data_IF_143389917470
#
_entry.id   IF_143389917470
#
_cell.length_a   1.000
_cell.length_b   1.000
_cell.length_c   1.000
_cell.angle_alpha   90.00
_cell.angle_beta   90.00
_cell.angle_gamma   90.00
#
_symmetry.space_group_name_H-M   'P 1'
#
loop_
_entity.id
_entity.type
_entity.pdbx_description
1 polymer ?
#
# COMPACT_ATOMS: atom_id res chain seq x y z
N UNK A 1 1.11 20.06 5.06
CA UNK A 1 2.37 19.59 6.15
C UNK A 1 2.18 18.61 7.39
N UNK A 2 2.54 17.38 6.76
CA UNK A 2 2.22 16.51 7.73
C UNK A 2 2.72 16.70 9.08
N UNK A 3 3.12 16.45 10.18
CA UNK A 3 3.48 16.53 11.87
C UNK A 3 4.22 15.73 12.66
N UNK A 4 5.07 15.67 12.46
CA UNK A 4 5.93 14.54 13.86
C UNK A 4 5.71 15.56 15.25
N UNK A 5 6.76 15.13 16.41
CA UNK A 5 7.08 15.75 17.64
C UNK A 5 8.21 16.72 17.13
N UNK A 6 9.30 16.19 16.70
CA UNK A 6 9.86 16.93 16.23
C UNK A 6 10.73 17.62 14.56
N UNK A 7 10.02 17.14 14.09
CA UNK A 7 10.33 17.42 12.41
C UNK A 7 8.73 17.09 11.32
N UNK A 8 9.28 18.13 10.66
CA UNK A 8 7.50 17.83 9.66
C UNK A 8 7.98 17.98 8.48
N UNK A 9 7.10 17.14 7.99
CA UNK A 9 7.07 16.76 6.32
C UNK A 9 6.08 18.01 5.42
N UNK A 10 6.75 18.91 4.10
CA UNK A 10 6.12 19.58 3.77
C UNK A 10 6.41 19.28 2.15
N UNK A 11 5.62 20.16 1.52
CA UNK A 11 6.21 19.71 -0.14
C UNK A 11 7.80 19.88 -0.19
N UNK A 12 8.40 19.57 -0.89
CA UNK A 12 9.35 20.22 -1.94
C UNK A 12 9.39 21.29 -2.58
N UNK A 13 9.72 22.42 -2.09
CA UNK A 13 10.05 23.60 -2.42
C UNK A 13 10.93 23.76 -4.09
N UNK A 14 11.48 25.04 -4.76
CA UNK A 14 12.89 24.60 -5.54
C UNK A 14 14.07 25.59 -5.00
N UNK A 15 13.61 26.73 -4.11
CA UNK A 15 14.25 27.26 -2.80
C UNK A 15 15.19 26.36 -1.96
N UNK A 16 14.11 24.82 -2.04
CA UNK A 16 15.17 23.87 -0.92
C UNK A 16 15.98 22.74 -1.76
N UNK A 17 16.23 23.06 -3.03
CA UNK A 17 17.39 22.08 -3.90
C UNK A 17 18.64 22.67 -3.75
N UNK A 18 18.83 23.72 -3.84
CA UNK A 18 20.38 23.84 -3.59
C UNK A 18 20.60 23.77 -2.16
N UNK A 19 19.83 23.98 -1.11
CA UNK A 19 20.40 23.40 0.39
C UNK A 19 20.65 21.67 -0.02
N UNK A 20 19.37 20.66 -0.35
CA UNK A 20 19.13 19.44 -0.62
C UNK A 20 20.66 18.83 -1.73
N UNK A 21 20.94 19.88 -2.33
CA UNK A 21 22.56 19.49 -3.03
C UNK A 21 23.77 19.45 -2.44
N UNK A 22 23.76 20.44 -1.74
CA UNK A 22 24.91 21.04 -0.95
C UNK A 22 25.01 20.19 0.49
N UNK A 23 24.13 19.85 0.99
CA UNK A 23 24.08 19.71 3.03
C UNK A 23 23.75 17.96 2.51
N UNK A 24 22.98 17.44 2.04
CA UNK A 24 22.83 15.92 1.59
C UNK A 24 23.10 14.91 0.57
N UNK A 25 22.89 15.96 -0.43
CA UNK A 25 23.77 14.58 -1.82
C UNK A 25 24.93 14.46 -1.90
N UNK A 26 25.63 15.97 -1.74
CA UNK A 26 27.48 16.11 -1.62
C UNK A 26 27.64 15.77 -0.53
N UNK A 27 27.18 15.38 0.65
CA UNK A 27 27.20 14.82 1.82
C UNK A 27 27.46 12.85 1.10
N UNK A 28 28.61 12.60 0.32
CA UNK A 28 28.83 11.07 0.04
C UNK A 28 28.55 9.93 1.11
N UNK A 29 29.05 10.23 2.22
CA UNK A 29 28.91 9.23 3.19
C UNK A 29 27.52 8.61 3.55
N UNK A 30 26.53 10.22 4.01
CA UNK A 30 25.33 9.91 4.38
C UNK A 30 24.56 9.31 3.24
N UNK A 31 24.93 10.26 2.19
CA UNK A 31 23.81 9.89 0.62
C UNK A 31 23.69 8.57 0.41
N UNK A 32 24.92 8.13 0.67
CA UNK A 32 24.92 6.63 0.10
C UNK A 32 24.67 5.73 1.18
N UNK A 33 24.50 5.85 2.37
CA UNK A 33 23.55 5.07 3.10
C UNK A 33 22.46 5.21 3.10
N UNK A 34 21.81 6.02 2.96
CA UNK A 34 20.39 6.82 2.46
C UNK A 34 19.71 5.90 1.53
N UNK A 35 20.42 6.30 0.38
CA UNK A 35 20.09 5.90 -1.55
C UNK A 35 20.70 4.77 -1.35
N UNK A 36 19.84 3.73 -1.99
CA UNK A 36 20.01 2.25 -2.33
C UNK A 36 20.93 2.49 -4.10
N UNK A 37 20.89 3.35 -4.28
CA UNK A 37 21.59 3.47 -5.79
C UNK A 37 23.19 4.23 -5.44
N UNK A 38 23.86 3.60 -6.58
CA UNK A 38 25.50 4.09 -5.83
C UNK A 38 25.79 5.52 -6.28
N UNK A 39 26.09 6.30 -5.47
CA UNK A 39 26.65 7.60 -5.60
C UNK A 39 27.15 8.21 -7.23
N UNK A 40 26.88 8.90 -7.39
CA UNK A 40 27.55 9.90 -8.66
C UNK A 40 27.72 11.36 -8.92
N UNK A 41 28.34 11.86 -9.46
CA UNK A 41 28.20 13.75 -9.38
C UNK A 41 26.97 13.43 -10.15
N UNK A 42 26.49 14.76 -9.53
CA UNK A 42 25.43 15.42 -10.58
C UNK A 42 25.92 16.50 -11.56
N UNK A 43 25.69 16.65 -12.82
CA UNK A 43 26.50 17.59 -13.53
C UNK A 43 24.87 18.47 -13.18
N UNK A 44 25.82 20.43 -13.34
CA UNK A 44 25.36 21.51 -12.50
C UNK A 44 24.18 22.00 -13.63
N UNK A 45 23.00 22.22 -13.54
CA UNK A 45 21.69 22.14 -13.81
C UNK A 45 21.00 20.80 -14.14
N UNK A 46 21.53 19.91 -13.94
CA UNK A 46 20.99 19.06 -14.62
C UNK A 46 19.77 18.67 -13.45
N UNK A 47 18.31 18.08 -14.17
CA UNK A 47 17.32 18.14 -13.48
C UNK A 47 17.57 16.36 -12.79
N UNK A 48 18.02 16.28 -12.58
CA UNK A 48 17.97 14.88 -11.55
C UNK A 48 16.69 14.91 -10.25
N UNK A 49 15.72 13.95 -10.92
CA UNK A 49 14.63 13.39 -10.11
C UNK A 49 14.46 13.39 -8.57
N UNK A 50 15.64 12.94 -8.39
CA UNK A 50 15.95 12.75 -6.64
C UNK A 50 15.55 13.96 -5.90
N UNK A 51 16.26 15.23 -6.82
CA UNK A 51 16.20 16.54 -6.12
C UNK A 51 14.95 17.45 -6.29
N UNK A 52 14.71 17.34 -8.02
CA UNK A 52 13.71 18.38 -8.37
C UNK A 52 12.37 17.65 -8.44
N UNK A 53 11.79 18.76 -7.98
CA UNK A 53 10.49 18.79 -8.18
C UNK A 53 9.48 18.57 -9.77
N UNK A 54 9.06 16.95 -9.84
CA UNK A 54 7.62 17.10 -11.18
C UNK A 54 7.05 16.73 -10.50
N UNK A 55 6.09 18.00 -10.20
CA UNK A 55 4.58 17.83 -10.29
C UNK A 55 3.53 17.31 -11.05
N UNK A 56 4.30 16.09 -12.35
CA UNK A 56 3.25 14.99 -13.17
C UNK A 56 3.96 14.12 -12.89
N UNK A 57 4.75 13.75 -11.81
CA UNK A 57 5.49 12.11 -11.80
C UNK A 57 4.42 11.76 -10.54
N UNK A 58 3.10 11.13 -10.73
CA UNK A 58 2.14 10.79 -9.86
C UNK A 58 2.48 9.58 -9.18
N UNK A 59 3.70 8.75 -9.59
CA UNK A 59 4.41 7.43 -8.20
C UNK A 59 4.82 8.09 -7.20
N UNK A 60 5.63 9.22 -7.44
CA UNK A 60 6.52 9.86 -6.50
C UNK A 60 6.45 10.86 -5.69
N UNK A 61 6.25 10.87 -4.90
CA UNK A 61 5.83 12.29 -3.80
C UNK A 61 6.71 12.34 -2.86
N UNK A 62 7.57 13.87 -3.58
CA UNK A 62 8.76 13.98 -2.59
C UNK A 62 8.58 15.27 -2.01
N UNK A 63 8.78 15.20 -0.44
CA UNK A 63 8.52 16.00 0.93
C UNK A 63 10.17 16.56 0.87
N UNK A 64 10.52 17.50 1.60
CA UNK A 64 11.16 18.36 2.22
C UNK A 64 10.79 18.07 4.01
N UNK A 65 11.77 17.48 4.38
CA UNK A 65 12.11 17.54 5.93
C UNK A 65 12.30 18.62 6.57
N UNK A 66 11.49 19.44 7.99
CA UNK A 66 11.79 20.55 8.86
C UNK A 66 11.75 20.76 9.78
N UNK A 67 12.70 20.43 10.23
CA UNK A 67 12.72 20.53 11.93
C UNK A 67 12.14 21.97 12.75
N UNK A 68 11.07 21.53 13.48
CA UNK A 68 9.98 22.15 13.39
C UNK A 68 9.53 23.30 14.66
N UNK A 69 10.90 23.22 15.12
CA UNK A 69 11.50 24.29 16.54
C UNK A 69 12.20 25.77 15.67
N UNK A 70 12.75 25.42 14.68
CA UNK A 70 14.21 25.99 13.80
C UNK A 70 13.31 26.13 12.57
N UNK A 71 12.20 25.60 11.83
CA UNK A 71 12.20 25.71 10.31
C UNK A 71 13.49 25.46 9.48
N UNK A 72 14.39 24.81 9.89
CA UNK A 72 15.61 24.57 9.08
C UNK A 72 15.77 23.06 8.52
N UNK A 73 15.46 22.91 7.26
CA UNK A 73 15.40 21.90 6.54
C UNK A 73 16.81 21.21 7.12
N UNK A 74 16.35 19.52 7.21
CA UNK A 74 17.04 19.04 7.60
C UNK A 74 17.54 17.50 7.32
N UNK A 75 16.43 17.54 5.97
CA UNK A 75 16.59 16.47 5.17
C UNK A 75 15.42 15.92 3.91
N UNK A 76 15.52 14.67 3.11
CA UNK A 76 14.60 14.84 2.20
C UNK A 76 13.92 12.83 2.45
N UNK A 77 12.49 13.17 2.16
CA UNK A 77 12.16 11.82 2.56
C UNK A 77 11.01 12.07 1.30
N UNK A 78 11.20 10.69 0.54
CA UNK A 78 9.92 10.00 -0.55
C UNK A 78 8.77 9.25 -0.24
N UNK A 79 7.76 9.60 -0.78
CA UNK A 79 6.52 8.28 -0.51
C UNK A 79 6.31 7.89 -1.94
N UNK A 80 6.41 6.72 -2.23
CA UNK A 80 6.23 5.78 -3.59
C UNK A 80 4.64 5.72 -3.59
N UNK A 81 3.82 5.95 -4.50
CA UNK A 81 2.55 5.45 -4.32
C UNK A 81 1.99 5.05 -5.38
N UNK A 82 2.45 3.27 -4.93
CA UNK A 82 1.53 2.11 -6.17
C UNK A 82 0.30 2.66 -6.49
N UNK A 83 -0.41 3.52 -7.03
CA UNK A 83 -1.95 3.11 -7.60
C UNK A 83 -1.94 2.04 -8.57
N UNK A 84 -1.93 0.82 -8.23
CA UNK A 84 -2.37 -0.57 -8.95
C UNK A 84 -3.69 -0.28 -9.37
N UNK A 85 -3.46 0.56 -10.59
CA UNK A 85 -5.06 1.23 -11.51
C UNK A 85 -5.88 -0.62 -11.72
N UNK A 86 -7.23 -0.80 -11.03
CA UNK A 86 -8.06 -2.00 -11.61
C UNK A 86 -7.74 -1.90 -13.42
N UNK A 87 -7.39 -2.67 -13.53
CA UNK A 87 -7.26 -3.02 -14.97
C UNK A 87 -8.79 -3.40 -15.73
N UNK A 88 -9.70 -2.27 -15.68
CA UNK A 88 -10.67 -2.76 -16.40
C UNK A 88 -10.28 -2.65 -17.72
N UNK A 89 -10.88 -3.94 -18.97
CA UNK A 89 -10.64 -4.19 -20.33
C UNK A 89 -11.30 -2.65 -21.05
N UNK A 90 -10.78 -2.51 -21.77
CA UNK A 90 -10.62 -1.33 -23.16
C UNK A 90 -11.96 -1.59 -23.63
N UNK A 91 -12.01 -2.93 -23.95
CA UNK A 91 -12.67 -3.58 -24.91
C UNK A 91 -14.43 -3.42 -24.30
N UNK A 92 -15.16 -3.22 -25.05
CA UNK A 92 -16.88 -3.48 -24.79
C UNK A 92 -17.24 -4.96 -24.19
N UNK A 93 -16.07 -5.64 -25.32
CA UNK A 93 -16.81 -7.16 -24.84
C UNK A 93 -16.06 -7.56 -23.65
N UNK A 94 -14.51 -7.33 -23.37
CA UNK A 94 -14.11 -7.70 -22.29
C UNK A 94 -14.40 -7.32 -21.14
N UNK A 95 -15.14 -6.08 -20.98
CA UNK A 95 -15.90 -5.40 -20.25
C UNK A 95 -16.88 -6.26 -19.57
N UNK A 96 -17.98 -7.33 -20.69
CA UNK A 96 -18.91 -7.61 -20.17
C UNK A 96 -18.50 -8.75 -19.54
N UNK A 97 -17.62 -10.07 -20.81
CA UNK A 97 -17.29 -10.74 -20.10
C UNK A 97 -16.50 -10.81 -18.17
N UNK A 98 -15.43 -9.70 -18.10
CA UNK A 98 -15.01 -9.50 -16.36
C UNK A 98 -16.46 -8.90 -15.90
N UNK A 99 -17.67 -8.55 -15.67
CA UNK A 99 -19.06 -8.32 -15.38
C UNK A 99 -19.51 -9.51 -14.79
N UNK A 100 -19.68 -10.12 -15.93
CA UNK A 100 -19.92 -11.60 -15.50
C UNK A 100 -19.52 -12.46 -14.82
N UNK A 101 -17.97 -12.69 -15.02
CA UNK A 101 -17.27 -13.06 -13.95
C UNK A 101 -17.17 -12.82 -12.68
N UNK A 102 -17.33 -11.40 -12.37
CA UNK A 102 -17.59 -10.75 -11.28
C UNK A 102 -18.85 -10.92 -10.54
N UNK A 103 -19.72 -10.90 -11.31
CA UNK A 103 -21.27 -11.36 -10.60
C UNK A 103 -21.49 -12.76 -10.22
N UNK A 104 -20.72 -13.59 -10.99
CA UNK A 104 -20.50 -14.93 -10.51
C UNK A 104 -19.98 -15.37 -9.63
N UNK A 105 -18.27 -14.31 -9.14
CA UNK A 105 -17.52 -14.67 -8.19
C UNK A 105 -18.63 -13.83 -6.66
N UNK A 106 -19.29 -12.51 -6.83
CA UNK A 106 -19.78 -12.03 -6.06
C UNK A 106 -21.40 -13.20 -5.57
N UNK A 107 -21.92 -14.01 -6.38
CA UNK A 107 -23.09 -14.53 -6.21
C UNK A 107 -22.48 -15.89 -5.24
N UNK A 108 -21.27 -16.90 -5.99
CA UNK A 108 -20.52 -17.87 -5.21
C UNK A 108 -20.14 -17.69 -3.59
N UNK A 109 -19.83 -15.84 -3.80
CA UNK A 109 -19.62 -15.56 -1.75
C UNK A 109 -20.43 -15.41 -0.80
N UNK A 110 -21.31 -14.57 -1.51
CA UNK A 110 -23.00 -14.04 -1.23
C UNK A 110 -23.31 -15.78 -0.38
N UNK A 111 -23.43 -17.08 -1.24
CA UNK A 111 -23.65 -18.52 -0.83
C UNK A 111 -23.26 -18.63 0.08
N UNK A 112 -21.94 -18.96 0.14
CA UNK A 112 -20.74 -19.51 0.90
C UNK A 112 -21.27 -18.61 2.04
N UNK A 113 -20.72 -17.40 2.01
CA UNK A 113 -21.27 -16.15 3.26
C UNK A 113 -23.03 -16.75 4.23
N UNK A 114 -24.11 -16.65 2.92
CA UNK A 114 -25.11 -17.35 3.54
C UNK A 114 -24.83 -18.79 4.59
N UNK A 115 -24.41 -19.77 4.00
CA UNK A 115 -24.05 -21.16 4.50
C UNK A 115 -23.33 -21.12 5.82
N UNK A 116 -22.43 -20.20 5.74
CA UNK A 116 -21.25 -20.08 7.08
C UNK A 116 -22.32 -18.99 8.13
N UNK A 117 -23.21 -18.94 7.93
CA UNK A 117 -24.01 -17.78 8.73
C UNK A 117 -25.38 -18.61 9.60
N UNK A 118 -25.85 -19.20 8.85
CA UNK A 118 -26.66 -20.21 8.67
C UNK A 118 -26.60 -21.55 9.58
N UNK A 119 -26.27 -22.21 9.13
CA UNK A 119 -25.06 -23.67 10.11
C UNK A 119 -25.15 -23.04 11.34
N UNK A 120 -24.05 -22.23 11.96
CA UNK A 120 -23.93 -21.75 13.58
C UNK A 120 -25.41 -21.35 13.90
N UNK A 121 -25.96 -20.49 13.46
CA UNK A 121 -27.04 -20.32 13.72
C UNK A 121 -28.35 -21.62 14.10
N UNK A 122 -28.58 -22.64 12.93
CA UNK A 122 -29.04 -23.82 13.23
C UNK A 122 -28.78 -24.65 14.45
N UNK A 123 -27.75 -24.87 14.48
CA UNK A 123 -26.55 -25.88 15.44
C UNK A 123 -27.40 -24.82 16.83
N UNK A 124 -27.06 -24.02 17.29
CA UNK A 124 -27.54 -23.25 18.52
C UNK A 124 -28.88 -23.38 18.00
N UNK A 125 -29.72 -23.06 17.22
CA UNK A 125 -31.24 -22.46 18.16
C UNK A 125 -32.06 -24.54 17.87
N UNK A 126 -31.58 -25.24 16.68
CA UNK A 126 -32.26 -26.38 16.99
C UNK A 126 -31.61 -27.40 17.53
N UNK A 127 -30.65 -27.30 17.59
CA UNK A 127 -29.68 -28.45 17.99
C UNK A 127 -28.90 -28.56 19.28
N UNK A 128 -29.65 -26.95 20.16
CA UNK A 128 -28.61 -26.08 21.48
C UNK A 128 -27.09 -26.47 21.67
N UNK A 129 -26.08 -26.98 20.44
CA UNK A 129 -24.88 -27.35 20.39
C UNK A 129 -24.51 -25.68 20.45
N UNK A 130 -23.87 -25.46 21.81
CA UNK A 130 -23.29 -24.24 22.25
C UNK A 130 -22.01 -24.12 21.75
N UNK A 131 -21.24 -25.27 21.65
CA UNK A 131 -19.38 -25.39 21.50
C UNK A 131 -19.14 -25.34 20.36
N UNK A 132 -18.22 -24.30 19.58
CA UNK A 132 -18.43 -23.92 18.86
C UNK A 132 -17.30 -25.00 18.38
N UNK A 133 -16.13 -25.61 18.54
CA UNK A 133 -14.99 -25.81 18.40
C UNK A 133 -15.28 -27.48 17.97
N UNK A 134 -16.52 -28.04 18.23
CA UNK A 134 -16.94 -29.22 17.58
C UNK A 134 -17.38 -29.47 16.23
N UNK A 135 -17.73 -28.12 15.43
CA UNK A 135 -18.10 -27.96 14.09
C UNK A 135 -17.68 -28.26 13.20
N UNK A 136 -16.31 -27.75 13.54
CA UNK A 136 -14.95 -28.12 12.32
C UNK A 136 -14.75 -29.70 12.81
N UNK A 137 -14.80 -30.55 13.61
CA UNK A 137 -14.60 -31.87 13.86
C UNK A 137 -15.50 -32.82 13.34
N UNK A 138 -16.87 -32.16 13.11
CA UNK A 138 -17.70 -33.20 12.39
C UNK A 138 -17.53 -33.54 10.70
N UNK A 139 -17.07 -32.22 10.39
CA UNK A 139 -16.61 -32.43 8.64
C UNK A 139 -15.67 -32.95 8.41
N UNK A 140 -14.48 -33.70 9.02
CA UNK A 140 -13.31 -34.11 9.00
C UNK A 140 -13.26 -36.09 9.40
N UNK A 141 -14.23 -36.36 10.01
CA UNK A 141 -14.55 -37.87 10.08
C UNK A 141 -14.70 -39.13 9.05
N UNK A 142 -13.68 -39.58 8.62
CA UNK A 142 -13.91 -40.49 7.23
C UNK A 142 -15.32 -41.30 8.25
N UNK A 143 -16.38 -42.00 7.50
CA UNK A 143 -17.41 -43.38 8.01
C UNK A 143 -16.28 -44.08 8.72
N UNK A 144 -16.75 -45.46 9.39
CA UNK A 144 -16.63 -46.14 9.93
C UNK A 144 -16.92 -47.33 8.84
N UNK A 145 -16.47 -48.31 7.57
CA UNK A 145 -16.65 -49.07 6.80
C UNK A 145 -17.42 -50.38 7.64
N UNK A 146 -18.62 -50.34 7.73
CA UNK A 146 -19.31 -51.62 8.28
C UNK A 146 -18.66 -52.65 7.31
N UNK A 147 -18.32 -53.68 7.82
CA UNK A 147 -18.61 -55.16 7.03
C UNK A 147 -19.31 -56.38 7.59
#
# INVERSE_FOLDING_TARGET
MLKGSKVGLRARHEDDIPVLRAELYDDVVNGSRAESRPWRPITPGSKDSRLVVDDKEQGLVPFSVVELDGGTLVGTATLWVSVRRPAIPDRRAARTEFLRAATAVLAALAVSGLFSSLVPSFLREQLHVHNVAAVGAEVGLPRPATG
#
